data_IF_149958713549
#
_entry.id   IF_149958713549
#
_cell.length_a   1.000
_cell.length_b   1.000
_cell.length_c   1.000
_cell.angle_alpha   90.00
_cell.angle_beta   90.00
_cell.angle_gamma   90.00
#
_symmetry.space_group_name_H-M   'P 1'
#
loop_
_entity.id
_entity.type
_entity.pdbx_description
1 polymer ?
#
# COMPACT_ATOMS: atom_id res chain seq x y z
N UNK A 1 -25.09 7.39 -19.80
CA UNK A 1 -23.68 7.13 -19.58
C UNK A 1 -24.05 6.04 -18.92
N UNK A 2 -22.73 5.19 -18.54
CA UNK A 2 -22.89 3.88 -17.41
C UNK A 2 -21.56 4.55 -16.67
N UNK A 3 -22.40 5.14 -15.26
CA UNK A 3 -20.93 5.18 -14.52
C UNK A 3 -20.79 4.00 -13.21
N UNK A 4 -21.16 3.17 -13.18
CA UNK A 4 -21.13 1.75 -12.40
C UNK A 4 -19.57 1.04 -12.50
N UNK A 5 -19.15 0.65 -11.62
CA UNK A 5 -18.78 -0.59 -11.80
C UNK A 5 -18.66 -1.63 -12.64
N UNK A 6 -17.87 -2.80 -13.01
CA UNK A 6 -17.80 -3.88 -13.67
C UNK A 6 -18.77 -4.81 -12.56
N UNK A 7 -18.83 -6.14 -13.33
CA UNK A 7 -19.33 -6.89 -12.08
C UNK A 7 -18.37 -7.33 -11.88
N UNK A 8 -17.36 -7.84 -12.61
CA UNK A 8 -16.03 -8.37 -11.58
C UNK A 8 -15.53 -7.14 -10.78
N UNK A 9 -15.32 -5.90 -10.72
CA UNK A 9 -15.12 -4.96 -9.83
C UNK A 9 -15.97 -5.23 -8.69
N UNK A 10 -16.89 -5.38 -8.56
CA UNK A 10 -18.44 -5.10 -8.02
C UNK A 10 -18.36 -6.85 -7.41
N UNK A 11 -17.89 -7.59 -7.30
CA UNK A 11 -17.33 -8.87 -6.86
C UNK A 11 -16.39 -8.87 -6.42
N UNK A 12 -15.03 -8.19 -6.69
CA UNK A 12 -13.83 -7.69 -5.75
C UNK A 12 -14.77 -6.91 -4.26
N UNK A 13 -15.13 -5.97 -4.80
CA UNK A 13 -15.26 -5.36 -3.51
C UNK A 13 -16.26 -6.01 -2.15
N UNK A 14 -17.28 -6.54 -3.05
CA UNK A 14 -18.35 -7.63 -2.19
C UNK A 14 -17.55 -8.83 -1.52
N UNK A 15 -16.39 -9.27 -1.99
CA UNK A 15 -15.72 -10.52 -1.80
C UNK A 15 -14.83 -9.75 -0.29
N UNK A 16 -14.03 -8.80 -0.59
CA UNK A 16 -13.28 -8.12 0.59
C UNK A 16 -14.06 -7.53 1.54
N UNK A 17 -15.61 -6.72 1.03
CA UNK A 17 -16.33 -6.52 2.82
C UNK A 17 -16.78 -7.45 2.95
N UNK A 18 -17.34 -9.02 2.39
CA UNK A 18 -18.10 -9.82 3.54
C UNK A 18 -16.60 -10.43 4.45
N UNK A 19 -15.89 -10.55 3.64
CA UNK A 19 -14.56 -11.36 4.46
C UNK A 19 -14.04 -10.42 5.76
N UNK A 20 -14.91 -9.13 5.68
CA UNK A 20 -14.21 -8.34 7.13
C UNK A 20 -15.42 -8.17 7.79
N UNK A 21 -16.08 -8.46 7.13
CA UNK A 21 -17.80 -8.40 7.67
C UNK A 21 -17.90 -9.57 8.78
N UNK A 22 -17.17 -10.70 7.73
CA UNK A 22 -17.02 -12.13 8.93
C UNK A 22 -16.30 -12.36 9.98
N UNK A 23 -14.68 -11.56 9.67
CA UNK A 23 -13.46 -12.01 10.28
C UNK A 23 -12.92 -10.73 10.91
N UNK A 24 -13.21 -10.18 11.28
CA UNK A 24 -12.79 -8.49 11.28
C UNK A 24 -13.65 -7.73 11.93
N UNK A 25 -13.79 -7.70 13.38
CA UNK A 25 -14.78 -6.97 14.11
C UNK A 25 -13.68 -5.80 15.03
N UNK A 26 -14.46 -4.45 15.37
CA UNK A 26 -14.14 -3.59 16.35
C UNK A 26 -12.98 -3.76 16.71
N UNK A 27 -13.14 -5.08 18.17
CA UNK A 27 -12.25 -5.79 18.96
C UNK A 27 -10.92 -6.26 18.36
N UNK A 28 -10.65 -6.74 17.17
CA UNK A 28 -10.03 -7.60 16.49
C UNK A 28 -9.10 -6.61 16.05
N UNK A 29 -9.57 -5.32 15.68
CA UNK A 29 -8.71 -3.91 15.11
C UNK A 29 -8.05 -3.61 15.82
N UNK A 30 -8.79 -3.44 17.10
CA UNK A 30 -7.98 -2.95 18.52
C UNK A 30 -6.38 -3.72 18.98
N UNK A 31 -7.13 -5.10 18.71
CA UNK A 31 -5.80 -6.05 19.24
C UNK A 31 -4.90 -5.54 18.37
N UNK A 32 -4.73 -6.31 17.02
CA UNK A 32 -4.18 -5.69 16.23
C UNK A 32 -3.28 -4.38 15.94
N UNK A 33 -3.94 -3.26 16.30
CA UNK A 33 -3.34 -1.99 16.12
C UNK A 33 -2.65 -1.95 17.18
N UNK A 34 -2.46 -2.79 18.37
CA UNK A 34 -1.87 -2.48 19.85
C UNK A 34 -0.96 -3.48 19.80
N UNK A 35 -0.24 -3.81 18.65
CA UNK A 35 -0.16 -5.52 18.57
C UNK A 35 0.01 -6.27 19.66
N UNK A 36 -0.97 -6.28 19.85
CA UNK A 36 -1.72 -7.73 21.44
C UNK A 36 -1.65 -8.84 20.55
N UNK A 37 -2.26 -8.85 19.12
CA UNK A 37 -2.46 -10.74 18.55
C UNK A 37 -1.67 -10.27 17.58
N UNK A 38 -0.52 -10.99 17.18
CA UNK A 38 0.08 -11.30 15.71
C UNK A 38 -0.23 -12.55 15.07
N UNK A 39 -0.81 -13.64 15.59
CA UNK A 39 -1.37 -14.59 15.19
C UNK A 39 -2.66 -14.38 14.37
N UNK A 40 -3.65 -13.54 14.87
CA UNK A 40 -4.95 -12.90 14.37
C UNK A 40 -4.47 -11.64 12.71
N UNK A 41 -3.55 -11.25 13.19
CA UNK A 41 -2.96 -10.40 12.24
C UNK A 41 -2.79 -10.95 11.30
N UNK A 42 -1.99 -11.81 11.05
CA UNK A 42 -1.02 -12.97 10.03
C UNK A 42 -2.64 -13.80 9.28
N UNK A 43 -3.61 -14.29 10.32
CA UNK A 43 -4.61 -14.76 9.60
C UNK A 43 -5.41 -14.22 8.66
N UNK A 44 -5.78 -12.80 9.16
CA UNK A 44 -6.68 -11.71 8.62
C UNK A 44 -6.26 -11.68 7.70
N UNK A 45 -4.52 -11.26 7.74
CA UNK A 45 -3.90 -10.79 6.28
C UNK A 45 -3.90 -12.04 5.43
N UNK A 46 -3.42 -13.32 5.39
CA UNK A 46 -3.55 -14.07 4.64
C UNK A 46 -4.94 -14.65 4.21
N UNK A 47 -6.13 -14.30 4.85
CA UNK A 47 -7.64 -14.43 4.30
C UNK A 47 -7.74 -13.22 3.16
N UNK A 48 -7.12 -12.66 3.37
CA UNK A 48 -7.39 -11.29 2.20
C UNK A 48 -6.51 -11.18 1.09
N UNK A 49 -5.85 -12.04 1.28
CA UNK A 49 -4.33 -12.55 -0.68
C UNK A 49 -5.03 -13.65 -0.72
N UNK A 50 -5.64 -14.62 -0.15
CA UNK A 50 -6.39 -15.34 -1.01
C UNK A 50 -7.29 -15.30 -1.73
N UNK A 51 -8.05 -13.94 -1.62
CA UNK A 51 -8.82 -13.58 -2.20
C UNK A 51 -8.02 -12.76 -3.65
N UNK A 52 -7.33 -12.78 -3.81
CA UNK A 52 -6.15 -12.44 -5.04
C UNK A 52 -6.07 -10.97 -5.32
N UNK A 53 -6.01 -10.16 -4.27
CA UNK A 53 -5.86 -8.52 -4.13
C UNK A 53 -4.06 -8.57 -4.62
N UNK A 54 -3.65 -8.96 -4.33
CA UNK A 54 -2.01 -8.73 -4.37
C UNK A 54 -1.94 -8.93 -5.25
N UNK A 55 -2.43 -10.18 -6.62
CA UNK A 55 -2.21 -10.21 -7.82
C UNK A 55 -2.57 -8.85 -9.05
N UNK A 56 -3.67 -8.47 -8.35
CA UNK A 56 -5.02 -7.35 -9.86
C UNK A 56 -3.93 -6.69 -10.57
N UNK A 57 -2.67 -5.58 -10.44
CA UNK A 57 -2.38 -4.88 -11.27
C UNK A 57 -1.01 -5.54 -11.40
N UNK A 58 -0.56 -6.81 -11.08
CA UNK A 58 0.09 -7.41 -11.82
C UNK A 58 0.30 -7.99 -13.11
N UNK A 59 0.85 -7.52 -14.84
CA UNK A 59 0.83 -8.15 -16.13
C UNK A 59 0.46 -9.73 -15.64
N UNK A 60 -0.44 -10.35 -16.28
CA UNK A 60 -1.04 -11.72 -16.54
C UNK A 60 0.30 -12.48 -16.79
N UNK A 61 1.56 -12.24 -17.84
CA UNK A 61 3.08 -12.38 -18.33
C UNK A 61 3.77 -12.97 -16.79
N UNK A 62 3.04 -12.15 -15.76
CA UNK A 62 4.39 -12.47 -14.65
C UNK A 62 3.08 -13.56 -13.35
N UNK A 63 2.28 -13.52 -14.30
CA UNK A 63 1.12 -14.51 -12.76
C UNK A 63 0.15 -13.98 -12.25
N UNK A 64 0.14 -12.17 -12.92
CA UNK A 64 -0.69 -11.44 -11.97
C UNK A 64 -2.61 -11.76 -12.83
N UNK A 65 -2.87 -10.63 -12.26
CA UNK A 65 -4.53 -10.58 -12.72
C UNK A 65 -4.73 -9.64 -14.49
N UNK A 66 -3.50 -8.71 -14.55
CA UNK A 66 -3.62 -7.77 -15.19
C UNK A 66 -4.83 -6.78 -15.40
N UNK A 67 -5.51 -6.79 -13.84
CA UNK A 67 -6.57 -5.68 -14.06
C UNK A 67 -6.31 -4.09 -14.01
N UNK A 68 -7.00 -3.31 -13.80
CA UNK A 68 -6.94 -1.71 -14.37
C UNK A 68 -6.81 -1.29 -12.88
N UNK A 69 -6.65 -0.17 -12.37
CA UNK A 69 -6.80 0.51 -11.47
C UNK A 69 -8.23 0.66 -10.67
N UNK A 70 -9.02 0.49 -11.49
CA UNK A 70 -10.73 1.04 -11.12
C UNK A 70 -10.56 -0.42 -10.32
N UNK A 71 -10.21 -1.15 -10.78
CA UNK A 71 -10.30 -2.56 -9.78
C UNK A 71 -9.80 -2.77 -8.56
N UNK A 72 -8.69 -1.92 -8.17
CA UNK A 72 -7.63 -1.70 -7.01
C UNK A 72 -8.89 -1.03 -6.18
N UNK A 73 -9.36 0.35 -6.81
CA UNK A 73 -10.27 1.00 -6.69
C UNK A 73 -11.49 0.52 -5.81
N UNK A 74 -11.89 -0.24 -6.35
CA UNK A 74 -12.83 -0.92 -5.92
C UNK A 74 -12.79 -2.05 -4.48
N UNK A 75 -11.71 -3.01 -4.62
CA UNK A 75 -10.66 -3.31 -3.41
C UNK A 75 -10.52 -2.45 -2.43
N UNK A 76 -9.89 -1.23 -2.52
CA UNK A 76 -9.74 0.15 -1.56
C UNK A 76 -11.25 0.44 -0.83
N UNK A 77 -11.78 0.71 -1.73
CA UNK A 77 -13.50 0.98 -0.71
C UNK A 77 -13.79 -0.27 0.19
N UNK A 78 -13.85 -1.39 -0.70
CA UNK A 78 -13.80 -2.74 0.67
C UNK A 78 -13.03 -2.85 1.68
N UNK A 79 -11.42 -2.47 1.65
CA UNK A 79 -10.98 -2.35 2.37
C UNK A 79 -11.53 -1.69 3.67
N UNK A 80 -11.54 -0.17 3.19
CA UNK A 80 -11.55 1.01 4.12
C UNK A 80 -13.44 0.87 4.34
N UNK A 81 -14.09 0.17 4.14
CA UNK A 81 -15.77 0.20 4.69
C UNK A 81 -15.08 -0.76 6.12
N UNK A 82 -14.01 -1.53 6.35
CA UNK A 82 -14.27 -2.65 7.26
C UNK A 82 -12.58 -1.62 7.67
N UNK A 83 -11.98 -1.17 7.55
CA UNK A 83 -10.64 -0.96 8.40
C UNK A 83 -9.88 -1.99 8.14
N UNK A 84 -9.82 -2.97 7.13
CA UNK A 84 -8.75 -3.72 6.76
C UNK A 84 -7.67 -3.68 7.12
N UNK A 85 -6.97 -4.67 7.85
CA UNK A 85 -5.95 -4.18 8.55
C UNK A 85 -4.67 -4.87 7.80
N UNK A 86 -4.32 -4.52 6.58
CA UNK A 86 -3.22 -5.09 5.89
C UNK A 86 -2.60 -3.69 4.40
N UNK A 87 -1.26 -3.96 4.61
CA UNK A 87 -0.92 -3.05 3.57
C UNK A 87 -1.46 -3.47 1.99
N UNK A 88 -1.75 -2.34 1.13
CA UNK A 88 -2.24 -2.48 0.00
C UNK A 88 -1.85 -1.34 -1.04
N UNK A 89 -1.81 0.00 -0.18
CA UNK A 89 -1.48 1.24 -1.41
C UNK A 89 -0.41 1.07 -1.77
N UNK A 90 0.85 1.20 -0.77
CA UNK A 90 1.77 0.85 -1.01
C UNK A 90 2.45 -0.64 -1.76
N UNK A 91 2.18 -1.76 -1.04
CA UNK A 91 2.68 -2.63 -1.32
C UNK A 91 2.06 -3.80 -2.40
N UNK A 92 0.73 -3.46 -2.82
CA UNK A 92 -0.23 -4.08 -3.88
C UNK A 92 -0.67 -3.05 -5.17
N UNK A 93 -0.37 -1.92 -4.90
CA UNK A 93 -1.02 -1.11 -5.74
C UNK A 93 0.47 -0.66 -6.08
N UNK A 94 0.80 0.77 -5.50
CA UNK A 94 2.14 1.44 -5.86
C UNK A 94 3.50 1.00 -6.25
N UNK A 95 3.89 -0.32 -5.62
CA UNK A 95 5.08 -1.26 -6.17
C UNK A 95 4.93 -1.96 -7.46
N UNK A 96 3.69 -2.54 -7.41
CA UNK A 96 3.79 -3.35 -9.02
C UNK A 96 3.37 -2.53 -9.97
N UNK A 97 2.85 -1.11 -9.76
CA UNK A 97 2.60 -0.18 -10.83
C UNK A 97 4.36 0.63 -10.86
N UNK A 98 5.29 0.58 -10.21
CA UNK A 98 6.52 1.73 -9.95
C UNK A 98 7.36 -0.21 -11.05
N UNK A 99 6.91 -0.85 -10.53
CA UNK A 99 8.34 -2.09 -11.44
C UNK A 99 7.94 -2.19 -12.50
N UNK A 100 6.65 -2.56 -13.04
CA UNK A 100 6.02 -2.10 -14.46
C UNK A 100 5.94 -1.26 -15.06
N UNK A 101 6.11 -0.08 -14.98
CA UNK A 101 6.44 0.96 -15.54
C UNK A 101 8.13 1.25 -15.60
N UNK A 102 8.44 1.34 -14.64
CA UNK A 102 10.07 1.67 -14.45
C UNK A 102 10.91 0.90 -14.47
N UNK A 103 10.56 -0.67 -14.12
CA UNK A 103 11.42 -2.03 -13.94
C UNK A 103 12.71 -2.43 -15.38
N UNK A 104 13.54 -2.70 -15.17
CA UNK A 104 14.20 -3.44 -16.26
C UNK A 104 13.09 -4.82 -16.57
N UNK A 105 13.63 -5.08 -17.96
CA UNK A 105 13.09 -6.88 -17.61
C UNK A 105 13.35 -8.02 -16.53
N UNK A 106 14.61 -8.19 -16.35
CA UNK A 106 14.76 -8.33 -15.39
C UNK A 106 14.08 -8.21 -13.80
N UNK A 107 13.87 -6.95 -13.72
CA UNK A 107 13.16 -6.38 -12.34
C UNK A 107 11.99 -6.76 -12.30
N UNK A 108 10.99 -6.80 -13.50
CA UNK A 108 9.56 -7.48 -13.78
C UNK A 108 9.82 -8.98 -13.45
N UNK A 109 10.68 -9.41 -14.18
CA UNK A 109 10.72 -10.82 -14.07
C UNK A 109 11.00 -11.20 -12.48
N UNK A 110 11.95 -10.73 -11.58
CA UNK A 110 12.35 -10.88 -10.81
C UNK A 110 10.68 -10.63 -9.25
N UNK A 111 10.60 -9.51 -9.50
CA UNK A 111 9.29 -8.88 -8.42
C UNK A 111 8.04 -9.08 -8.79
N UNK A 112 7.52 -9.19 -10.01
CA UNK A 112 6.23 -8.86 -10.13
C UNK A 112 5.59 -10.59 -9.53
N UNK A 113 6.50 -11.93 -10.09
CA UNK A 113 6.11 -12.81 -9.43
C UNK A 113 5.87 -12.97 -7.97
N UNK A 114 7.01 -12.25 -7.63
CA UNK A 114 7.32 -12.27 -6.22
C UNK A 114 6.24 -11.44 -5.06
N UNK A 115 5.37 -10.70 -5.84
CA UNK A 115 4.51 -10.34 -5.25
C UNK A 115 3.33 -11.10 -5.56
N UNK A 116 2.96 -11.36 -6.83
CA UNK A 116 1.48 -12.22 -6.75
C UNK A 116 1.45 -13.90 -5.83
N UNK A 117 2.95 -14.17 -5.46
CA UNK A 117 2.98 -15.31 -4.52
C UNK A 117 3.21 -14.94 -2.94
N UNK A 118 3.00 -13.53 -3.00
CA UNK A 118 3.39 -12.65 -1.73
C UNK A 118 4.61 -13.05 -1.02
N UNK A 119 5.43 -13.83 -1.45
CA UNK A 119 7.06 -14.22 -0.91
C UNK A 119 7.57 -12.64 -0.72
N UNK A 120 7.53 -11.89 -1.32
CA UNK A 120 8.45 -10.57 -0.62
C UNK A 120 7.28 -9.33 -1.06
N UNK A 121 7.34 -8.59 0.40
CA UNK A 121 6.61 -7.26 0.75
C UNK A 121 7.16 -6.51 0.62
N UNK A 122 6.75 -5.05 -0.09
CA UNK A 122 7.03 -3.94 -0.24
C UNK A 122 6.65 -2.40 0.38
N UNK A 123 7.12 -1.95 1.28
CA UNK A 123 7.00 -0.62 1.29
C UNK A 123 7.00 0.21 0.46
N UNK A 124 6.67 1.80 0.67
CA UNK A 124 6.79 2.81 0.05
C UNK A 124 7.09 3.94 0.50
N UNK A 125 8.10 4.92 -0.09
CA UNK A 125 8.57 5.95 0.67
C UNK A 125 8.61 7.39 -0.63
N UNK A 126 7.64 7.62 -0.82
CA UNK A 126 7.83 8.99 -2.11
C UNK A 126 7.68 9.92 -1.47
N UNK A 127 7.90 10.43 -0.25
CA UNK A 127 7.33 12.01 0.50
C UNK A 127 8.08 12.89 0.32
N UNK A 128 9.77 12.36 -0.02
CA UNK A 128 10.54 13.26 -0.50
C UNK A 128 10.48 13.86 -2.03
N UNK A 129 9.67 12.90 -2.71
CA UNK A 129 9.95 13.69 -4.03
C UNK A 129 8.68 14.34 -4.14
N UNK A 130 7.51 14.62 -2.64
CA UNK A 130 6.38 15.38 -3.41
C UNK A 130 6.14 16.78 -2.54
N UNK A 131 6.80 16.22 -1.12
CA UNK A 131 6.77 17.38 -0.13
C UNK A 131 7.52 16.95 0.96
N UNK A 132 8.96 17.26 0.74
CA UNK A 132 10.27 16.77 1.49
C UNK A 132 10.01 17.73 3.33
N UNK A 133 10.31 17.29 4.12
CA UNK A 133 9.93 17.65 5.28
C UNK A 133 11.17 17.46 6.04
N UNK A 134 11.42 18.25 7.41
CA UNK A 134 12.70 18.22 8.21
C UNK A 134 13.69 18.19 7.41
N UNK A 135 13.78 18.72 6.41
CA UNK A 135 15.09 18.36 5.49
C UNK A 135 15.59 16.79 4.49
N UNK A 136 14.38 16.46 4.93
CA UNK A 136 14.83 14.66 4.44
C UNK A 136 14.68 15.24 2.83
N UNK A 137 15.30 14.09 2.43
CA UNK A 137 15.61 13.85 0.88
C UNK A 137 16.42 12.45 0.88
N UNK A 138 16.64 11.68 -0.54
CA UNK A 138 17.85 11.14 -0.33
C UNK A 138 19.14 11.58 -1.81
N UNK A 139 20.16 10.94 -1.53
CA UNK A 139 20.95 11.35 -2.55
C UNK A 139 21.50 9.67 -3.35
N UNK A 140 21.69 9.49 -4.39
CA UNK A 140 21.75 8.41 -5.02
C UNK A 140 23.25 8.85 -5.89
N UNK A 141 24.30 8.60 -5.53
CA UNK A 141 25.56 8.33 -6.08
C UNK A 141 26.35 7.23 -6.67
N UNK A 142 26.45 6.73 -7.10
CA UNK A 142 27.45 5.30 -7.49
C UNK A 142 26.63 4.31 -7.41
N UNK A 143 25.43 3.91 -7.28
CA UNK A 143 24.58 3.08 -6.83
C UNK A 143 24.27 2.82 -5.34
N UNK A 144 24.49 3.91 -4.69
CA UNK A 144 24.48 3.90 -3.33
C UNK A 144 23.58 5.02 -3.35
N UNK A 145 22.49 4.80 -2.10
CA UNK A 145 21.43 5.61 -1.63
C UNK A 145 22.03 6.12 -0.14
N UNK A 146 22.13 7.35 0.09
CA UNK A 146 22.46 8.47 1.16
C UNK A 146 21.32 8.87 1.78
N UNK A 147 21.27 9.54 2.92
CA UNK A 147 19.90 10.91 3.17
C UNK A 147 18.41 10.02 3.89
N UNK A 148 17.71 10.83 4.01
CA UNK A 148 16.45 10.45 4.78
C UNK A 148 15.11 10.22 4.33
N UNK A 149 14.27 8.99 4.63
CA UNK A 149 12.92 8.88 3.63
C UNK A 149 11.55 9.03 4.89
N UNK A 150 11.04 10.19 5.21
CA UNK A 150 9.86 9.80 5.99
C UNK A 150 8.76 9.29 5.57
N UNK A 151 7.73 9.14 6.63
CA UNK A 151 6.55 8.19 6.47
C UNK A 151 6.21 7.08 5.29
N UNK A 152 7.70 6.44 5.10
CA UNK A 152 7.33 5.25 4.44
C UNK A 152 6.03 4.28 5.01
N UNK A 153 4.88 4.26 3.69
CA UNK A 153 3.88 3.13 4.18
C UNK A 153 4.03 1.77 3.95
N UNK A 154 3.21 0.98 4.33
CA UNK A 154 3.13 -0.43 3.99
C UNK A 154 4.51 -0.68 4.18
N UNK A 155 5.29 -0.54 5.23
CA UNK A 155 6.93 -1.29 5.37
C UNK A 155 7.08 -1.88 6.66
N UNK A 156 5.92 -1.85 7.33
CA UNK A 156 5.85 -2.70 8.38
C UNK A 156 6.65 -4.26 8.16
N UNK A 157 6.93 -5.18 8.02
CA UNK A 157 7.10 -6.24 7.65
C UNK A 157 7.85 -6.33 6.31
N UNK A 158 8.25 -5.08 5.97
CA UNK A 158 8.84 -5.32 3.96
C UNK A 158 10.15 -5.61 4.31
N UNK A 159 10.16 -6.45 2.68
CA UNK A 159 11.85 -7.07 2.30
C UNK A 159 12.40 -6.52 1.70
N UNK A 160 11.77 -5.23 1.04
CA UNK A 160 12.02 -4.16 0.28
C UNK A 160 11.48 -2.73 0.33
N UNK A 161 12.49 -1.55 0.43
CA UNK A 161 11.79 -0.03 0.57
C UNK A 161 11.87 0.31 -1.13
N UNK A 162 10.50 0.65 -1.77
CA UNK A 162 10.62 0.96 -2.99
C UNK A 162 10.35 2.63 -2.94
N UNK A 163 11.68 3.51 -2.67
CA UNK A 163 11.83 5.32 -2.86
C UNK A 163 11.89 5.94 -3.74
N UNK A 164 12.06 7.20 -3.27
CA UNK A 164 11.84 8.31 -4.74
C UNK A 164 13.22 9.04 -4.04
N UNK A 165 13.57 9.48 -4.99
CA UNK A 165 14.62 11.27 -4.87
C UNK A 165 13.64 12.21 -5.21
N UNK A 166 14.48 12.60 -4.83
CA UNK A 166 13.70 14.63 -4.68
C UNK A 166 13.70 14.33 -6.36
N UNK A 167 14.41 14.10 -7.28
CA UNK A 167 14.16 14.75 -8.88
C UNK A 167 12.58 13.39 -9.11
N UNK A 168 12.58 12.41 -8.50
CA UNK A 168 11.69 11.48 -8.72
C UNK A 168 12.25 10.19 -9.57
N UNK A 169 13.50 9.90 -8.89
CA UNK A 169 14.38 8.52 -9.56
C UNK A 169 13.97 7.80 -8.37
N UNK A 170 12.99 6.48 -9.00
CA UNK A 170 13.17 5.56 -8.66
C UNK A 170 13.59 4.64 -8.39
N UNK A 171 13.69 3.77 -6.88
CA UNK A 171 14.76 2.74 -6.80
C UNK A 171 14.26 1.33 -5.68
N UNK A 172 14.53 0.41 -5.44
CA UNK A 172 14.67 -0.23 -4.69
C UNK A 172 15.96 -0.18 -3.52
N UNK A 173 15.03 -0.43 -2.06
CA UNK A 173 16.80 -0.96 -1.71
C UNK A 173 16.12 -2.06 -0.59
N UNK A 174 17.11 -3.33 -0.50
CA UNK A 174 16.61 -4.28 0.80
C UNK A 174 16.70 -3.74 2.22
N UNK A 175 15.55 -4.23 2.97
CA UNK A 175 15.20 -3.81 4.05
C UNK A 175 16.01 -4.53 4.79
N UNK A 176 17.03 -5.56 4.53
CA UNK A 176 18.06 -6.01 5.78
C UNK A 176 19.46 -5.72 5.44
N UNK A 177 19.61 -4.33 4.63
CA UNK A 177 21.11 -3.97 4.31
C UNK A 177 21.22 -2.93 5.46
N UNK A 178 22.43 -2.98 6.02
CA UNK A 178 22.75 -2.66 7.52
C UNK A 178 23.06 -1.31 7.09
N UNK A 179 22.93 -0.47 6.29
CA UNK A 179 23.63 0.92 6.12
C UNK A 179 21.83 1.46 6.58
N UNK A 180 20.59 0.86 6.78
CA UNK A 180 19.64 1.35 7.14
C UNK A 180 19.23 1.45 8.25
N UNK A 181 18.92 2.71 9.00
CA UNK A 181 18.33 2.70 10.05
C UNK A 181 16.81 2.34 10.17
N UNK A 182 16.30 2.00 11.11
CA UNK A 182 15.09 2.18 10.51
C UNK A 182 14.12 2.65 12.14
N UNK A 183 13.19 3.49 12.04
CA UNK A 183 12.52 4.10 13.19
C UNK A 183 11.17 4.06 12.71
N UNK A 184 10.35 3.46 13.72
CA UNK A 184 8.56 3.52 13.82
C UNK A 184 8.01 4.75 14.03
N UNK A 185 7.22 5.48 13.62
CA UNK A 185 6.50 6.91 13.66
C UNK A 185 5.08 6.55 14.49
N UNK A 186 5.21 7.09 15.63
CA UNK A 186 3.81 7.44 16.35
C UNK A 186 2.93 7.80 15.05
N UNK A 187 1.71 7.40 14.72
CA UNK A 187 0.77 7.63 13.93
C UNK A 187 -0.45 8.15 15.08
N UNK A 188 -1.34 8.76 14.82
CA UNK A 188 -2.70 8.96 15.73
C UNK A 188 -3.57 7.55 15.02
N UNK A 189 -3.40 7.48 14.09
CA UNK A 189 -3.86 6.35 13.48
C UNK A 189 -2.77 4.91 13.50
N UNK A 190 -3.38 4.01 14.61
CA UNK A 190 -3.11 3.55 14.97
C UNK A 190 -2.88 1.68 14.22
N UNK A 191 -3.87 2.12 13.38
CA UNK A 191 -4.18 0.58 11.80
C UNK A 191 -3.75 1.01 10.99
N UNK A 192 -2.86 1.60 10.73
CA UNK A 192 -1.34 1.93 9.54
C UNK A 192 -0.12 1.87 10.56
N UNK A 193 0.88 1.73 9.67
CA UNK A 193 2.31 1.89 10.08
C UNK A 193 3.64 2.68 8.97
N UNK A 194 4.00 3.36 9.91
CA UNK A 194 4.66 4.68 9.46
C UNK A 194 6.02 4.49 9.84
N UNK A 195 7.11 4.43 8.42
CA UNK A 195 8.57 4.28 9.36
C UNK A 195 9.23 5.63 8.55
N UNK A 196 10.68 6.07 9.74
CA UNK A 196 11.06 6.64 8.97
C UNK A 196 12.65 6.08 8.81
N UNK A 197 13.70 5.97 7.36
CA UNK A 197 14.55 5.33 7.67
C UNK A 197 15.76 6.82 7.21
N UNK A 198 16.60 6.45 8.02
CA UNK A 198 18.01 6.44 7.46
C UNK A 198 18.77 6.05 6.72
N UNK A 199 19.32 6.19 5.78
CA UNK A 199 20.29 5.59 4.70
C UNK A 199 21.64 5.93 4.54
N UNK A 200 22.43 5.16 5.02
CA UNK A 200 24.23 5.20 4.58
C UNK A 200 24.82 4.03 4.11
N UNK A 201 24.79 4.92 2.17
CA UNK A 201 25.77 4.23 1.77
C UNK A 201 25.03 2.19 1.39
N UNK A 202 23.35 2.42 1.09
CA UNK A 202 22.70 1.07 0.93
C UNK A 202 22.58 1.13 -0.49
N UNK A 203 22.77 -0.31 -0.82
CA UNK A 203 22.71 -0.50 -2.38
C UNK A 203 21.59 0.12 -2.76
N UNK A 204 21.46 0.81 -3.60
CA UNK A 204 20.05 1.28 -4.21
C UNK A 204 20.03 0.42 -6.14
N UNK A 205 18.78 -0.16 -6.15
CA UNK A 205 18.66 -0.71 -7.06
C UNK A 205 17.52 -0.20 -7.81
N UNK A 206 17.87 1.20 -8.64
CA UNK A 206 17.32 2.17 -9.61
C UNK A 206 16.65 1.51 -10.72
N UNK A 207 15.19 1.66 -10.53
CA UNK A 207 14.14 1.47 -11.51
C UNK A 207 14.64 2.38 -12.95
N UNK A 208 15.31 1.60 -14.26
CA UNK A 208 15.57 2.60 -15.09
C UNK A 208 14.89 3.57 -15.85
N UNK A 209 13.60 3.03 -15.86
CA UNK A 209 12.26 3.70 -16.74
C UNK A 209 11.62 5.11 -15.83
N UNK A 210 12.24 5.25 -14.63
CA UNK A 210 11.78 6.26 -13.85
C UNK A 210 13.07 7.62 -14.13
N UNK A 211 14.21 6.95 -14.42
CA UNK A 211 15.55 7.98 -14.79
C UNK A 211 15.13 8.52 -16.16
N UNK A 212 14.69 7.72 -17.03
CA UNK A 212 14.20 8.20 -18.43
C UNK A 212 12.95 8.76 -18.82
N UNK A 213 12.12 8.82 -17.87
CA UNK A 213 10.78 9.59 -17.61
C UNK A 213 10.00 9.95 -16.56
N UNK A 214 10.49 10.73 -16.19
CA UNK A 214 10.27 11.54 -14.78
C UNK A 214 8.31 11.62 -14.71
N UNK A 215 7.42 11.26 -15.16
CA UNK A 215 5.93 11.55 -15.24
C UNK A 215 5.78 9.71 -14.68
N UNK A 216 6.89 9.20 -14.40
CA UNK A 216 5.82 7.59 -13.68
C UNK A 216 6.37 7.84 -12.50
N UNK A 217 6.86 8.24 -11.44
CA UNK A 217 6.78 8.68 -10.46
C UNK A 217 5.49 9.34 -10.18
N UNK A 218 5.10 10.08 -10.80
CA UNK A 218 4.12 10.77 -10.56
C UNK A 218 2.40 9.66 -10.57
N UNK A 219 2.86 9.41 -11.59
CA UNK A 219 1.93 8.03 -12.02
C UNK A 219 1.66 7.11 -10.55
N UNK A 220 2.31 6.77 -10.29
CA UNK A 220 2.82 6.01 -8.77
C UNK A 220 2.29 6.79 -7.70
N UNK A 221 2.48 7.76 -7.65
CA UNK A 221 1.88 8.88 -6.23
C UNK A 221 0.41 9.17 -6.79
N UNK A 222 0.19 9.20 -7.91
CA UNK A 222 -1.20 9.44 -8.62
C UNK A 222 -2.10 8.25 -7.94
N UNK A 223 -1.91 6.93 -8.12
CA UNK A 223 -2.53 6.01 -8.01
C UNK A 223 -2.59 5.83 -6.64
N UNK A 224 -1.69 5.48 -5.94
CA UNK A 224 -2.07 5.79 -4.49
C UNK A 224 -2.45 6.80 -3.79
N UNK A 225 -2.62 7.89 -4.37
CA UNK A 225 -3.58 8.88 -3.80
C UNK A 225 -5.31 8.50 -4.49
N UNK A 226 -5.38 7.73 -5.41
CA UNK A 226 -6.78 7.70 -5.33
C UNK A 226 -7.07 6.01 -4.91
N UNK A 227 -5.98 5.46 -4.45
CA UNK A 227 -6.12 4.31 -3.17
C UNK A 227 -6.58 4.57 -2.17
N UNK A 228 -5.94 5.85 -1.78
CA UNK A 228 -6.48 6.05 -0.18
C UNK A 228 -7.44 7.11 -0.30
N UNK A 229 -7.96 7.72 -1.18
CA UNK A 229 -9.45 8.73 -1.50
C UNK A 229 -10.82 6.95 -1.76
N UNK A 230 -10.21 6.36 -2.41
CA UNK A 230 -11.13 4.89 -2.74
C UNK A 230 -11.56 4.22 -0.80
N UNK A 231 -10.35 4.24 -0.02
CA UNK A 231 -10.55 3.18 1.09
C UNK A 231 -10.94 4.63 2.30
N UNK A 232 -10.65 5.99 2.02
CA UNK A 232 -11.62 6.91 2.53
C UNK A 232 -12.95 7.23 2.18
N UNK A 233 -13.64 6.98 1.15
CA UNK A 233 -14.81 6.82 0.69
C UNK A 233 -15.65 5.58 1.41
N UNK A 234 -15.36 4.38 1.09
CA UNK A 234 -15.61 3.05 1.74
C UNK A 234 -15.73 3.40 3.35
N UNK A 235 -14.69 3.96 3.89
CA UNK A 235 -14.72 4.10 5.64
C UNK A 235 -15.81 5.40 5.58
N UNK A 236 -16.15 6.07 4.86
CA UNK A 236 -17.48 7.12 5.02
C UNK A 236 -18.56 6.74 4.70
N UNK A 237 -18.63 5.73 3.75
CA UNK A 237 -20.01 4.93 3.64
C UNK A 237 -20.12 3.98 5.12
N UNK A 238 -19.38 3.59 5.46
CA UNK A 238 -19.83 2.31 6.78
C UNK A 238 -20.09 3.79 8.06
N UNK A 239 -19.33 4.76 7.94
CA UNK A 239 -19.87 5.91 9.08
C UNK A 239 -21.23 6.18 9.00
N UNK A 240 -21.61 6.93 7.76
CA UNK A 240 -22.78 7.26 7.29
C UNK A 240 -23.64 6.29 7.66
N UNK A 241 -23.78 5.14 7.31
CA UNK A 241 -24.94 3.81 7.36
C UNK A 241 -25.18 4.11 8.72
N UNK A 242 -24.03 3.64 9.56
CA UNK A 242 -24.20 2.94 11.35
C UNK A 242 -24.31 4.75 12.06
N UNK A 243 -24.14 5.37 11.33
CA UNK A 243 -25.11 7.06 12.02
C UNK A 243 -26.52 7.19 11.82
N UNK A 244 -26.52 6.39 10.77
CA UNK A 244 -28.37 6.73 10.17
C UNK A 244 -28.99 5.58 10.99
N UNK A 245 -28.43 4.43 11.44
CA UNK A 245 -28.96 3.13 11.86
C UNK A 245 -29.10 3.51 13.74
N UNK A 246 -27.85 4.01 13.76
CA UNK A 246 -28.48 4.09 15.11
C UNK A 246 -29.63 5.77 15.17
N UNK A 247 -29.47 6.82 14.41
CA UNK A 247 -30.04 7.33 14.50
C UNK A 247 -31.89 7.41 14.38
N UNK A 248 -32.19 5.84 13.91
CA UNK A 248 -33.48 5.26 13.88
C UNK A 248 -33.85 4.51 15.28
N UNK A 249 -32.83 4.38 16.11
CA UNK A 249 -33.26 3.44 17.42
C UNK A 249 -33.05 4.29 18.50
N UNK A 250 -32.16 5.37 18.31
CA UNK A 250 -31.40 6.24 19.91
C UNK A 250 -33.18 6.83 19.73
N UNK A 251 -33.33 6.66 21.13
CA UNK A 251 -34.38 7.46 22.09
C UNK A 251 -33.86 8.62 22.76
N UNK A 252 -34.43 10.07 22.79
CA UNK A 252 -33.78 10.82 23.70
C UNK A 252 -35.12 12.27 24.08
N UNK A 253 -35.03 12.26 24.97
CA UNK A 253 -36.02 13.69 25.47
C UNK A 253 -37.68 12.63 25.11
N UNK A 254 -38.10 11.77 25.53
CA UNK A 254 -38.94 11.26 25.58
C UNK A 254 -38.58 10.14 26.58
#
# INVERSE_FOLDING_TARGET
MFFGLSEEQEQFQDYVKKFLADNVTVDEIRKIANSEDEALAKEIYSGLINLGINALLVPEEHGGLGADLLSAVAVAQGLGSGVGPIPFAGAYVMAPIAINLAGSDEQKAKYLPQIVSNETKFGVGLSEYVAAREDAGIDLSSGKANGKALFVIDAKEADYFLLANKGGVLFLVDAKDKGIEITELTSVDKTRSYLELNLKNVVAEILPGSESDPEVAKKVLDAGRIIFAADSLGASESMIEKAVSYAKERKQFN
#
